data_IF_471591884867
#
_entry.id   IF_471591884867
#
_cell.length_a   1.000
_cell.length_b   1.000
_cell.length_c   1.000
_cell.angle_alpha   90.00
_cell.angle_beta   90.00
_cell.angle_gamma   90.00
#
_symmetry.space_group_name_H-M   'P 1'
#
loop_
_entity.id
_entity.type
_entity.pdbx_description
1 polymer ?
#
# COMPACT_ATOMS: atom_id res chain seq x y z
N UNK A 1 -27.56 36.31 38.05
CA UNK A 1 -28.19 37.01 36.65
C UNK A 1 -28.49 36.22 34.91
N UNK A 2 -30.05 35.42 34.98
CA UNK A 2 -30.39 35.62 34.05
C UNK A 2 -29.99 35.74 32.58
N UNK A 3 -29.49 35.00 31.47
CA UNK A 3 -30.37 35.47 30.29
C UNK A 3 -29.89 33.90 29.15
N UNK A 4 -31.11 32.96 28.84
CA UNK A 4 -31.39 31.94 28.35
C UNK A 4 -31.21 32.93 26.57
N UNK A 5 -30.79 32.04 25.45
CA UNK A 5 -31.41 32.65 24.24
C UNK A 5 -31.25 31.16 23.52
N UNK A 6 -32.70 30.53 23.42
CA UNK A 6 -32.80 29.59 22.30
C UNK A 6 -32.73 30.26 20.67
N UNK A 7 -32.13 28.99 19.83
CA UNK A 7 -32.57 29.12 18.77
C UNK A 7 -32.66 27.96 17.60
N UNK A 8 -33.84 27.71 17.08
CA UNK A 8 -34.66 26.44 16.72
C UNK A 8 -33.94 26.18 15.26
N UNK A 9 -34.37 25.20 15.25
CA UNK A 9 -33.99 24.42 13.78
C UNK A 9 -34.53 24.86 12.53
N UNK A 10 -34.08 25.10 11.37
CA UNK A 10 -34.53 25.46 10.36
C UNK A 10 -34.81 23.92 9.31
N UNK A 11 -36.14 23.79 9.12
CA UNK A 11 -36.62 22.88 8.07
C UNK A 11 -36.35 22.97 6.98
N UNK A 12 -35.84 22.16 6.61
CA UNK A 12 -35.49 21.92 4.90
C UNK A 12 -36.38 21.11 4.29
N UNK A 13 -37.62 22.60 3.34
CA UNK A 13 -38.15 22.07 2.06
C UNK A 13 -37.62 21.49 1.03
N UNK A 14 -37.79 20.07 0.80
CA UNK A 14 -37.87 19.10 -0.15
C UNK A 14 -38.74 19.76 -1.41
N UNK A 15 -38.14 20.42 -2.81
CA UNK A 15 -38.36 20.57 -3.73
C UNK A 15 -39.08 19.52 -5.17
N UNK A 16 -39.96 19.06 -4.20
CA UNK A 16 -40.21 17.77 -5.81
C UNK A 16 -40.55 18.41 -6.97
N UNK A 17 -39.54 18.31 -8.48
CA UNK A 17 -40.12 19.01 -9.53
C UNK A 17 -41.39 18.02 -9.91
N UNK A 18 -42.40 17.88 -10.47
CA UNK A 18 -43.50 17.31 -10.56
C UNK A 18 -43.76 17.88 -12.29
N UNK A 19 -43.41 17.45 -13.00
CA UNK A 19 -42.93 17.50 -14.49
C UNK A 19 -44.82 17.15 -14.98
N UNK A 20 -45.90 17.75 -15.46
CA UNK A 20 -47.08 18.12 -16.17
C UNK A 20 -46.69 18.13 -17.28
N UNK A 21 -47.32 17.09 -17.50
CA UNK A 21 -47.60 17.46 -19.84
C UNK A 21 -48.71 17.54 -19.72
N UNK A 22 -48.87 18.98 -20.37
CA UNK A 22 -50.80 19.55 -20.60
C UNK A 22 -50.96 18.64 -22.11
N UNK A 23 -52.07 17.56 -22.02
CA UNK A 23 -52.55 17.62 -23.62
C UNK A 23 -53.42 18.37 -23.65
N UNK A 24 -54.12 19.10 -24.91
CA UNK A 24 -54.93 20.05 -25.10
C UNK A 24 -55.88 19.08 -26.12
N UNK A 25 -56.87 19.01 -25.35
CA UNK A 25 -58.01 18.60 -25.69
C UNK A 25 -58.35 19.29 -27.49
N UNK A 26 -59.32 18.45 -28.47
CA UNK A 26 -59.92 18.61 -29.45
C UNK A 26 -61.07 17.79 -29.75
N UNK A 27 -62.00 18.09 -29.22
CA UNK A 27 -63.18 17.43 -29.16
C UNK A 27 -63.67 16.66 -30.90
N UNK A 28 -64.83 15.81 -30.57
CA UNK A 28 -65.30 14.75 -31.77
C UNK A 28 -65.54 13.46 -31.85
N UNK A 29 -66.92 13.09 -31.81
CA UNK A 29 -67.84 12.39 -31.28
C UNK A 29 -67.76 11.18 -31.89
N UNK A 30 -68.41 10.61 -30.87
CA UNK A 30 -69.10 8.95 -31.33
C UNK A 30 -68.88 7.75 -31.17
N UNK A 31 -69.08 6.96 -30.31
CA UNK A 31 -69.74 5.65 -30.22
C UNK A 31 -68.50 4.62 -30.48
N UNK A 32 -68.95 3.86 -29.22
CA UNK A 32 -68.70 2.53 -29.46
C UNK A 32 -67.90 1.57 -28.92
N UNK A 33 -67.42 0.99 -28.27
CA UNK A 33 -66.36 -0.19 -27.85
C UNK A 33 -65.37 -0.01 -27.17
N UNK A 34 -65.90 -0.21 -25.54
CA UNK A 34 -65.16 -0.94 -24.33
C UNK A 34 -64.36 -1.83 -24.94
N UNK A 35 -62.56 -1.84 -25.60
CA UNK A 35 -61.67 -2.85 -25.86
C UNK A 35 -60.95 -2.10 -24.20
N UNK A 36 -61.14 -2.82 -22.82
CA UNK A 36 -59.98 -2.50 -21.93
C UNK A 36 -58.72 -3.38 -22.81
N UNK A 37 -58.01 -3.01 -23.05
CA UNK A 37 -56.39 -3.48 -22.98
C UNK A 37 -56.18 -3.89 -21.97
N UNK A 38 -56.39 -5.00 -21.56
CA UNK A 38 -55.45 -6.02 -20.43
C UNK A 38 -54.09 -5.72 -20.85
N UNK A 39 -54.17 -5.00 -19.61
CA UNK A 39 -52.13 -5.52 -19.45
C UNK A 39 -52.19 -6.84 -19.50
N UNK A 40 -51.64 -7.25 -20.26
CA UNK A 40 -51.26 -8.55 -19.92
C UNK A 40 -50.53 -8.24 -18.67
N UNK A 41 -50.49 -8.87 -17.39
CA UNK A 41 -49.48 -8.67 -16.01
C UNK A 41 -48.26 -9.75 -16.77
N UNK A 42 -47.18 -9.09 -17.22
CA UNK A 42 -45.80 -10.13 -17.59
C UNK A 42 -45.87 -10.66 -15.80
N UNK A 43 -46.00 -11.99 -15.99
CA UNK A 43 -45.31 -12.29 -14.84
C UNK A 43 -43.55 -12.44 -14.81
N UNK A 44 -43.70 -12.57 -13.16
CA UNK A 44 -42.36 -12.62 -12.96
C UNK A 44 -41.49 -14.03 -13.10
N UNK A 45 -40.54 -13.88 -13.66
CA UNK A 45 -39.39 -14.97 -13.90
C UNK A 45 -38.48 -15.32 -12.76
N UNK A 46 -37.51 -15.68 -12.97
CA UNK A 46 -36.51 -15.74 -12.26
C UNK A 46 -35.11 -14.90 -12.89
N UNK A 47 -34.39 -14.50 -12.30
CA UNK A 47 -33.20 -13.25 -12.40
C UNK A 47 -32.45 -14.17 -13.53
N UNK A 48 -31.78 -13.57 -14.56
CA UNK A 48 -30.73 -13.40 -15.51
C UNK A 48 -29.29 -14.08 -14.89
N UNK A 49 -28.44 -14.64 -15.34
CA UNK A 49 -26.98 -15.11 -15.01
C UNK A 49 -26.34 -14.00 -14.34
N UNK A 50 -25.79 -13.89 -13.25
CA UNK A 50 -24.45 -12.75 -12.85
C UNK A 50 -23.29 -12.93 -13.81
N UNK A 51 -22.88 -11.98 -13.92
CA UNK A 51 -21.78 -11.69 -14.55
C UNK A 51 -20.56 -10.77 -14.51
N UNK A 52 -19.20 -11.11 -15.10
CA UNK A 52 -18.17 -10.60 -14.70
C UNK A 52 -17.38 -11.22 -13.36
N UNK A 53 -17.26 -12.47 -13.73
CA UNK A 53 -16.96 -13.27 -12.56
C UNK A 53 -15.61 -13.34 -12.33
N UNK A 54 -15.08 -12.62 -10.91
CA UNK A 54 -13.57 -12.93 -10.73
C UNK A 54 -13.17 -13.67 -9.37
N UNK A 55 -12.73 -14.95 -9.61
CA UNK A 55 -12.76 -15.60 -8.40
C UNK A 55 -11.03 -15.14 -7.55
N UNK A 56 -10.93 -15.14 -6.45
CA UNK A 56 -9.28 -14.85 -5.61
C UNK A 56 -8.99 -16.03 -4.36
N UNK A 57 -8.20 -16.78 -4.84
CA UNK A 57 -7.81 -17.73 -4.17
C UNK A 57 -7.20 -17.50 -2.29
N UNK A 58 -7.96 -17.97 -1.17
CA UNK A 58 -7.66 -17.38 -0.02
C UNK A 58 -7.28 -19.34 0.84
N UNK A 59 -6.58 -18.92 1.93
CA UNK A 59 -6.73 -20.42 2.48
C UNK A 59 -8.36 -21.02 3.00
N UNK A 60 -8.21 -22.15 2.45
CA UNK A 60 -9.03 -23.20 2.51
C UNK A 60 -10.56 -22.50 2.23
N UNK A 61 -10.27 -21.34 1.03
CA UNK A 61 -11.57 -20.25 0.78
C UNK A 61 -11.18 -19.78 -0.33
N UNK A 62 -12.32 -19.10 -1.02
CA UNK A 62 -12.17 -18.31 -2.06
C UNK A 62 -13.25 -17.14 -2.39
N UNK A 63 -12.65 -16.31 -2.32
CA UNK A 63 -13.68 -14.66 -2.53
C UNK A 63 -14.29 -14.82 -4.37
N UNK A 64 -15.19 -14.70 -4.65
CA UNK A 64 -15.76 -14.72 -5.55
C UNK A 64 -16.49 -13.42 -5.91
N UNK A 65 -15.72 -12.53 -6.98
CA UNK A 65 -16.63 -11.13 -7.05
C UNK A 65 -17.57 -11.32 -8.31
N UNK A 66 -18.44 -10.35 -8.67
CA UNK A 66 -19.20 -10.71 -9.99
C UNK A 66 -20.42 -9.33 -9.70
N UNK A 67 -20.52 -9.13 -11.20
CA UNK A 67 -21.98 -8.29 -11.24
C UNK A 67 -22.79 -8.50 -11.36
N UNK A 68 -24.32 -8.50 -10.42
CA UNK A 68 -25.58 -8.69 -10.51
C UNK A 68 -26.18 -8.31 -12.20
N UNK A 69 -27.26 -9.46 -12.47
CA UNK A 69 -27.41 -9.51 -13.35
C UNK A 69 -28.52 -8.37 -14.21
N UNK A 70 -28.11 -7.76 -15.12
CA UNK A 70 -29.50 -6.91 -15.93
C UNK A 70 -30.45 -7.19 -15.88
N UNK A 71 -31.01 -8.14 -15.67
CA UNK A 71 -32.57 -9.05 -15.54
C UNK A 71 -32.75 -9.59 -14.22
N UNK A 72 -33.70 -8.74 -13.74
CA UNK A 72 -34.17 -9.49 -12.43
C UNK A 72 -35.41 -10.52 -12.17
N UNK A 73 -35.72 -10.58 -13.59
CA UNK A 73 -37.04 -11.09 -13.93
C UNK A 73 -38.16 -10.41 -13.11
N UNK A 74 -38.49 -9.06 -13.42
CA UNK A 74 -39.90 -8.02 -12.99
C UNK A 74 -40.50 -8.83 -11.19
N UNK A 75 -39.16 -9.14 -10.71
CA UNK A 75 -39.15 -9.26 -9.21
C UNK A 75 -37.63 -9.27 -8.44
N UNK A 76 -37.29 -8.24 -7.42
CA UNK A 76 -35.72 -7.92 -6.88
C UNK A 76 -35.20 -8.80 -6.49
N UNK A 77 -33.92 -8.99 -7.09
CA UNK A 77 -33.10 -9.94 -6.79
C UNK A 77 -32.90 -9.94 -4.87
N UNK A 78 -33.42 -11.09 -4.11
CA UNK A 78 -32.83 -11.50 -3.03
C UNK A 78 -31.85 -11.70 -2.48
N UNK A 79 -30.78 -12.36 -3.19
CA UNK A 79 -29.77 -12.82 -2.81
C UNK A 79 -29.01 -13.69 -4.03
N UNK A 80 -27.89 -13.96 -3.65
CA UNK A 80 -26.77 -14.84 -4.33
C UNK A 80 -26.17 -15.93 -3.92
N UNK A 81 -26.06 -16.80 -5.00
CA UNK A 81 -25.58 -18.19 -4.48
C UNK A 81 -24.35 -18.52 -4.96
N UNK A 82 -22.82 -18.51 -4.44
CA UNK A 82 -21.88 -19.17 -5.37
C UNK A 82 -21.66 -20.60 -4.81
N UNK A 83 -21.43 -21.77 -5.82
CA UNK A 83 -20.58 -22.77 -6.21
C UNK A 83 -19.15 -23.07 -6.28
N UNK A 84 -18.61 -23.32 -6.06
CA UNK A 84 -17.44 -23.92 -6.05
C UNK A 84 -16.96 -25.69 -5.76
N UNK A 85 -16.98 -25.90 -7.08
CA UNK A 85 -16.65 -27.43 -7.47
C UNK A 85 -15.54 -28.04 -8.09
N UNK A 86 -15.10 -29.09 -7.36
CA UNK A 86 -14.17 -30.43 -7.97
C UNK A 86 -14.27 -31.32 -7.90
N UNK A 87 -13.95 -32.78 -8.28
CA UNK A 87 -14.20 -33.50 -8.10
C UNK A 87 -15.57 -34.48 -7.88
N UNK A 88 -16.53 -33.86 -8.38
CA UNK A 88 -17.81 -34.25 -8.13
C UNK A 88 -18.18 -33.57 -6.44
N UNK A 89 -17.18 -32.52 -5.88
CA UNK A 89 -18.28 -32.35 -4.61
C UNK A 89 -17.98 -31.10 -4.59
N UNK A 90 -19.20 -30.52 -4.09
CA UNK A 90 -19.14 -29.04 -3.88
C UNK A 90 -19.45 -27.91 -2.87
N UNK A 91 -18.83 -26.97 -2.67
CA UNK A 91 -19.14 -26.05 -1.62
C UNK A 91 -19.52 -24.90 -2.07
N UNK A 92 -20.70 -24.18 -0.93
CA UNK A 92 -21.74 -23.24 -1.42
C UNK A 92 -21.61 -22.05 -0.35
N UNK A 93 -21.85 -20.91 -0.80
CA UNK A 93 -21.86 -19.88 0.02
C UNK A 93 -23.06 -18.89 -0.29
N UNK A 94 -23.91 -18.41 0.41
CA UNK A 94 -24.88 -17.13 0.21
C UNK A 94 -24.56 -15.98 0.43
N UNK A 95 -24.86 -14.80 -0.56
CA UNK A 95 -24.22 -13.43 0.54
C UNK A 95 -25.95 -12.63 -0.54
N UNK A 96 -25.81 -11.25 -0.17
CA UNK A 96 -27.18 -10.18 -0.30
C UNK A 96 -26.29 -9.36 -1.41
N UNK A 97 -25.36 -9.73 -1.66
CA UNK A 97 -23.92 -8.35 -2.66
C UNK A 97 -23.08 -9.51 -2.99
N UNK A 98 -21.98 -8.62 -3.81
CA UNK A 98 -20.71 -8.91 -4.31
C UNK A 98 -20.03 -8.53 -3.55
N UNK A 99 -18.65 -9.15 -2.81
CA UNK A 99 -18.22 -10.64 -3.21
C UNK A 99 -18.88 -11.66 -2.41
N UNK A 100 -18.97 -13.11 -2.81
CA UNK A 100 -19.03 -14.05 -2.01
C UNK A 100 -18.10 -14.45 -1.48
N UNK A 101 -17.87 -14.94 -0.23
CA UNK A 101 -16.54 -15.82 0.50
C UNK A 101 -17.29 -17.10 0.69
N UNK A 102 -16.63 -18.34 -0.31
CA UNK A 102 -16.60 -19.81 -0.10
C UNK A 102 -15.48 -20.56 0.81
N UNK A 103 -16.10 -20.82 1.83
CA UNK A 103 -15.16 -21.53 2.79
C UNK A 103 -15.10 -23.32 2.45
N UNK A 104 -14.36 -24.17 3.36
CA UNK A 104 -14.32 -25.23 3.24
C UNK A 104 -13.47 -26.09 2.28
N UNK A 105 -12.96 -25.48 1.35
CA UNK A 105 -12.06 -25.68 -0.21
C UNK A 105 -10.51 -26.41 0.42
N UNK A 106 -10.31 -27.03 -0.23
CA UNK A 106 -9.22 -28.52 -0.35
C UNK A 106 -7.95 -27.00 -0.83
N UNK A 107 -6.79 -27.00 -0.15
CA UNK A 107 -5.85 -26.05 -0.65
C UNK A 107 -5.01 -27.26 -1.82
N UNK A 108 -4.55 -26.56 -2.58
CA UNK A 108 -4.19 -27.16 -3.95
C UNK A 108 -5.14 -28.04 -5.12
N UNK A 109 -6.52 -27.79 -4.71
CA UNK A 109 -7.66 -28.41 -5.47
C UNK A 109 -7.99 -27.42 -5.95
N UNK A 110 -7.79 -27.81 -8.06
CA UNK A 110 -8.90 -26.60 -8.85
C UNK A 110 -10.27 -26.82 -8.77
N UNK A 111 -10.57 -25.63 -8.37
CA UNK A 111 -12.40 -25.48 -8.10
C UNK A 111 -12.92 -25.06 -9.21
N UNK A 112 -14.03 -25.19 -10.17
CA UNK A 112 -14.67 -24.17 -10.70
C UNK A 112 -15.71 -23.72 -10.24
N UNK A 113 -15.93 -22.30 -9.90
CA UNK A 113 -16.43 -21.25 -9.36
C UNK A 113 -18.04 -20.50 -10.20
N UNK A 114 -19.22 -20.91 -9.40
CA UNK A 114 -19.96 -19.71 -10.51
C UNK A 114 -21.28 -19.45 -9.42
N UNK A 115 -21.74 -18.20 -9.66
CA UNK A 115 -22.62 -17.50 -8.90
C UNK A 115 -24.32 -17.53 -9.83
N UNK A 116 -25.57 -17.46 -8.73
CA UNK A 116 -26.63 -17.19 -9.13
C UNK A 116 -27.33 -16.49 -8.55
N UNK A 117 -28.05 -16.26 -9.31
CA UNK A 117 -29.14 -15.01 -8.41
C UNK A 117 -30.44 -15.65 -8.04
N UNK A 118 -31.02 -14.89 -6.82
CA UNK A 118 -32.20 -15.66 -6.95
C UNK A 118 -33.27 -14.57 -6.56
N UNK A 119 -34.69 -14.64 -6.82
CA UNK A 119 -35.77 -13.72 -6.71
C UNK A 119 -37.11 -14.04 -5.93
N UNK A 120 -37.62 -13.86 -5.36
CA UNK A 120 -38.82 -14.54 -5.02
C UNK A 120 -39.17 -15.40 -5.57
N UNK A 121 -38.89 -15.23 -6.76
CA UNK A 121 -39.86 -16.55 -7.91
C UNK A 121 -38.72 -17.86 -7.71
N UNK A 122 -37.81 -17.79 -7.70
CA UNK A 122 -36.43 -18.69 -7.35
C UNK A 122 -35.21 -18.06 -8.24
N UNK A 123 -34.48 -19.29 -8.51
CA UNK A 123 -33.08 -19.67 -8.13
C UNK A 123 -32.87 -19.40 -9.94
N UNK A 124 -32.10 -18.08 -10.77
CA UNK A 124 -31.71 -18.24 -12.25
C UNK A 124 -30.97 -19.18 -12.47
N UNK A 125 -30.37 -18.69 -13.91
CA UNK A 125 -29.29 -20.07 -14.28
C UNK A 125 -27.80 -19.19 -13.70
N UNK A 126 -26.92 -20.43 -13.62
CA UNK A 126 -25.56 -19.97 -13.29
C UNK A 126 -24.72 -19.14 -14.22
N UNK A 127 -23.78 -18.07 -13.84
CA UNK A 127 -23.06 -17.86 -14.48
C UNK A 127 -22.11 -18.16 -15.14
N UNK A 128 -21.12 -17.53 -16.29
CA UNK A 128 -19.64 -18.29 -17.00
C UNK A 128 -19.13 -18.36 -15.22
N UNK A 129 -18.31 -19.87 -15.22
CA UNK A 129 -17.01 -20.81 -13.96
C UNK A 129 -16.20 -19.79 -14.68
N UNK A 130 -15.36 -19.09 -13.01
CA UNK A 130 -14.39 -18.90 -13.04
C UNK A 130 -13.34 -19.86 -12.31
N UNK A 131 -11.98 -20.33 -12.96
CA UNK A 131 -10.99 -21.07 -12.08
C UNK A 131 -10.48 -20.62 -10.99
N UNK A 132 -9.96 -21.59 -9.64
CA UNK A 132 -10.10 -20.85 -8.34
C UNK A 132 -9.14 -22.17 -7.87
N UNK A 133 -8.36 -21.99 -7.44
CA UNK A 133 -7.35 -23.08 -6.72
C UNK A 133 -7.07 -22.38 -5.40
N UNK A 134 -7.79 -22.59 -4.26
CA UNK A 134 -7.26 -22.41 -2.98
C UNK A 134 -5.60 -22.95 -2.50
N UNK A 135 -4.88 -21.57 -1.76
CA UNK A 135 -3.70 -22.11 -1.02
C UNK A 135 -3.65 -21.87 0.02
N UNK A 136 -2.66 -22.65 0.55
CA UNK A 136 -2.52 -22.97 1.94
C UNK A 136 -2.31 -21.40 2.13
N UNK A 137 -2.78 -20.82 3.17
CA UNK A 137 -1.96 -18.98 3.92
C UNK A 137 -0.57 -20.09 4.31
N UNK A 138 0.26 -19.54 3.41
CA UNK A 138 2.34 -20.13 4.23
C UNK A 138 1.60 -19.09 5.97
N UNK A 139 1.06 -18.85 6.22
CA UNK A 139 1.20 -18.26 7.81
C UNK A 139 2.40 -18.73 8.37
N UNK A 140 3.30 -17.92 8.30
CA UNK A 140 4.23 -18.27 9.01
C UNK A 140 4.36 -18.41 10.46
N UNK A 141 2.58 -18.86 10.86
CA UNK A 141 2.50 -18.83 12.12
C UNK A 141 2.95 -17.04 12.55
N UNK A 142 3.00 -17.01 13.95
CA UNK A 142 3.13 -15.99 14.78
C UNK A 142 4.68 -15.67 14.83
N UNK A 143 4.86 -14.38 14.58
CA UNK A 143 6.91 -13.95 14.30
C UNK A 143 6.94 -13.71 15.36
N UNK A 144 6.12 -13.31 16.33
CA UNK A 144 6.29 -11.94 17.75
C UNK A 144 7.40 -13.27 18.69
N UNK A 145 7.84 -14.50 18.28
CA UNK A 145 8.51 -15.46 19.47
C UNK A 145 10.28 -14.68 18.51
N UNK A 146 10.09 -14.62 17.38
CA UNK A 146 11.12 -14.25 16.95
C UNK A 146 11.69 -12.62 17.21
N UNK A 147 10.57 -12.01 16.82
CA UNK A 147 10.64 -10.30 17.08
C UNK A 147 11.29 -10.02 18.25
N UNK A 148 10.95 -10.65 19.43
CA UNK A 148 11.00 -10.71 20.94
C UNK A 148 12.40 -10.65 21.06
N UNK A 149 13.06 -11.45 20.04
CA UNK A 149 14.54 -11.54 20.19
C UNK A 149 15.60 -10.81 19.14
N UNK A 150 14.81 -10.40 18.45
CA UNK A 150 15.74 -9.10 17.54
C UNK A 150 16.30 -8.44 18.38
N UNK A 151 17.19 -7.35 18.27
CA UNK A 151 18.11 -6.73 18.68
C UNK A 151 17.90 -5.73 18.17
N UNK A 152 17.06 -5.22 18.60
CA UNK A 152 16.34 -3.66 18.58
C UNK A 152 16.93 -2.96 19.34
N UNK A 153 17.94 -1.68 18.60
CA UNK A 153 18.45 -0.30 19.55
C UNK A 153 17.88 0.59 19.47
N UNK A 154 17.31 1.28 18.96
CA UNK A 154 17.10 2.89 19.05
C UNK A 154 15.32 2.72 19.52
N UNK A 155 14.98 1.83 19.70
CA UNK A 155 13.42 1.38 19.17
C UNK A 155 12.62 0.78 20.30
N UNK A 156 11.61 0.78 20.74
CA UNK A 156 10.54 0.29 21.72
C UNK A 156 9.80 -0.56 20.88
N UNK A 157 9.22 -1.79 21.28
CA UNK A 157 8.67 -2.79 20.85
C UNK A 157 7.68 -3.48 21.68
N UNK A 158 6.49 -3.58 21.32
CA UNK A 158 5.29 -4.31 21.99
C UNK A 158 4.56 -5.40 21.25
N UNK A 159 4.41 -6.46 22.25
CA UNK A 159 2.94 -6.89 21.19
C UNK A 159 1.68 -7.15 21.87
N UNK A 160 1.32 -6.39 21.51
CA UNK A 160 -0.81 -6.04 21.61
C UNK A 160 -0.99 -7.52 21.69
N UNK A 161 -1.02 -8.20 20.32
CA UNK A 161 -1.41 -9.35 20.46
C UNK A 161 -0.94 -10.21 19.70
N UNK A 162 -1.02 -11.56 19.87
CA UNK A 162 -0.12 -13.06 19.05
C UNK A 162 -0.34 -12.71 17.75
N UNK A 163 -0.47 -11.47 17.15
CA UNK A 163 -0.31 -11.49 15.93
C UNK A 163 0.44 -10.20 15.16
N UNK A 164 0.81 -9.35 16.36
CA UNK A 164 0.63 -7.35 15.90
C UNK A 164 2.08 -7.68 16.97
N UNK A 165 2.84 -6.53 16.32
CA UNK A 165 3.81 -5.65 16.84
C UNK A 165 3.74 -4.36 16.67
N UNK A 166 3.79 -3.61 17.96
CA UNK A 166 3.89 -2.07 17.73
C UNK A 166 5.08 -1.57 17.74
N UNK A 167 5.78 -1.08 17.33
CA UNK A 167 7.18 -0.45 17.20
C UNK A 167 7.07 1.19 17.06
N UNK A 168 7.88 1.71 17.85
CA UNK A 168 8.12 2.86 18.66
C UNK A 168 9.23 4.10 18.09
N UNK A 169 9.71 4.51 17.85
CA UNK A 169 11.08 5.57 17.10
C UNK A 169 11.11 6.70 17.21
N UNK A 170 11.92 7.24 17.13
CA UNK A 170 12.09 8.50 16.77
C UNK A 170 12.74 8.62 15.63
N UNK A 171 13.13 7.83 14.97
CA UNK A 171 13.81 8.06 13.27
C UNK A 171 14.87 8.04 13.50
N UNK A 172 15.68 8.68 14.54
CA UNK A 172 17.08 8.58 15.01
C UNK A 172 17.41 6.97 14.63
N UNK A 173 19.07 6.93 13.75
CA UNK A 173 19.50 5.95 13.42
C UNK A 173 20.40 5.69 14.92
N UNK A 174 20.59 4.52 15.10
CA UNK A 174 21.74 3.79 17.03
C UNK A 174 23.38 4.27 16.49
N UNK A 175 23.85 4.46 14.94
CA UNK A 175 24.62 4.39 14.39
C UNK A 175 25.17 6.33 14.42
N UNK A 176 26.37 6.61 14.06
CA UNK A 176 27.05 7.74 13.81
C UNK A 176 26.24 8.25 12.36
N UNK A 177 25.97 9.72 12.51
CA UNK A 177 25.73 10.10 11.35
C UNK A 177 27.19 11.17 10.29
N UNK A 178 26.94 11.53 9.40
CA UNK A 178 27.65 12.10 8.88
C UNK A 178 28.34 13.40 9.19
N UNK A 179 28.88 13.81 9.56
CA UNK A 179 28.79 15.69 9.89
C UNK A 179 28.38 16.41 8.43
N UNK A 180 28.59 15.75 7.68
CA UNK A 180 28.36 16.80 6.71
C UNK A 180 27.92 16.09 5.03
N UNK A 181 26.61 16.56 4.57
CA UNK A 181 25.79 15.90 3.85
C UNK A 181 25.50 16.66 2.35
N UNK A 182 25.47 16.21 1.28
CA UNK A 182 24.77 17.12 0.08
C UNK A 182 23.43 16.65 0.03
N UNK A 183 22.98 17.82 -0.69
CA UNK A 183 21.36 18.27 -0.70
C UNK A 183 21.02 18.78 -2.02
N UNK A 184 20.08 17.76 -2.58
CA UNK A 184 19.23 18.77 -3.70
C UNK A 184 19.07 20.43 -4.03
N UNK A 185 19.88 21.22 -5.28
CA UNK A 185 19.67 22.34 -5.01
C UNK A 185 17.98 23.07 -4.75
N UNK A 186 17.37 22.34 -5.41
CA UNK A 186 15.69 22.74 -5.65
C UNK A 186 15.20 22.38 -4.36
N UNK A 187 15.63 21.97 -3.62
CA UNK A 187 15.26 21.86 -2.02
C UNK A 187 15.06 23.10 -1.21
N UNK A 188 14.09 23.29 -0.46
CA UNK A 188 13.89 24.01 0.39
C UNK A 188 15.00 24.52 1.36
N UNK A 189 15.94 23.81 1.45
CA UNK A 189 16.94 23.16 2.04
C UNK A 189 18.26 24.68 2.62
N UNK A 190 18.74 24.68 3.43
CA UNK A 190 18.97 25.97 3.37
C UNK A 190 20.92 25.68 3.24
N UNK A 191 21.69 25.84 2.62
CA UNK A 191 22.98 25.47 2.44
C UNK A 191 23.85 26.25 1.22
N UNK A 192 25.06 26.16 1.24
CA UNK A 192 26.22 26.56 0.54
C UNK A 192 25.60 26.01 -1.09
N UNK A 193 25.61 26.59 -1.97
CA UNK A 193 25.86 26.05 -3.36
C UNK A 193 27.28 25.66 -3.81
N UNK A 194 27.72 24.14 -4.09
CA UNK A 194 28.63 23.44 -4.29
C UNK A 194 28.33 24.01 -6.26
N UNK A 195 29.94 24.85 -6.49
CA UNK A 195 29.90 24.67 -7.86
C UNK A 195 30.33 23.29 -8.72
N UNK A 196 30.33 22.68 -9.32
CA UNK A 196 30.48 21.49 -10.09
C UNK A 196 30.63 20.18 -9.71
N UNK A 197 29.65 19.70 -8.90
CA UNK A 197 28.96 18.73 -8.73
C UNK A 197 28.93 17.58 -9.78
N UNK A 198 29.32 16.83 -10.10
CA UNK A 198 29.06 15.97 -11.28
C UNK A 198 27.89 15.61 -11.47
N UNK A 199 26.91 16.04 -12.58
CA UNK A 199 25.56 15.60 -12.76
C UNK A 199 24.45 16.45 -11.95
N UNK A 200 24.79 17.17 -10.73
CA UNK A 200 23.53 17.78 -9.83
C UNK A 200 23.98 18.93 -9.37
N UNK A 201 22.46 19.79 -9.33
CA UNK A 201 22.52 20.99 -8.25
C UNK A 201 22.47 20.74 -7.28
N UNK A 202 24.04 19.96 -6.14
CA UNK A 202 23.76 20.13 -4.75
C UNK A 202 24.41 20.90 -4.05
N UNK A 203 23.50 21.00 -2.85
CA UNK A 203 24.34 22.05 -1.85
C UNK A 203 24.73 21.46 -0.77
N UNK A 204 25.86 21.91 -0.39
CA UNK A 204 26.51 21.67 0.93
C UNK A 204 25.60 22.07 2.23
N UNK A 205 24.91 20.73 3.31
CA UNK A 205 24.56 21.25 4.19
C UNK A 205 25.12 21.76 5.51
N UNK A 206 24.86 21.91 6.46
CA UNK A 206 25.30 23.12 7.12
C UNK A 206 26.07 22.19 7.96
N UNK A 207 27.03 22.37 8.97
CA UNK A 207 27.87 21.72 9.57
C UNK A 207 26.97 21.46 10.68
N UNK A 208 27.16 20.15 11.52
CA UNK A 208 26.04 20.01 12.83
C UNK A 208 24.86 19.43 12.14
N UNK A 209 24.85 19.55 11.24
CA UNK A 209 23.00 19.28 10.32
C UNK A 209 22.65 18.05 11.27
N UNK A 210 21.80 18.23 11.76
CA UNK A 210 21.05 17.47 12.86
C UNK A 210 19.50 16.82 12.03
N UNK A 211 19.95 15.51 11.89
CA UNK A 211 18.40 14.77 11.47
C UNK A 211 17.13 14.74 11.94
N UNK A 212 16.19 15.55 11.23
CA UNK A 212 14.92 15.20 11.74
C UNK A 212 14.39 14.31 12.83
N UNK A 213 14.15 14.53 14.31
CA UNK A 213 13.50 13.60 14.76
C UNK A 213 11.81 13.75 15.07
N UNK A 214 11.08 12.40 15.07
CA UNK A 214 9.79 12.18 14.87
C UNK A 214 9.78 11.40 16.16
N UNK A 215 8.31 10.84 16.66
CA UNK A 215 8.35 10.19 16.96
C UNK A 215 7.28 9.52 16.32
N UNK A 216 7.47 8.32 16.09
CA UNK A 216 6.51 7.40 15.10
C UNK A 216 6.57 6.18 15.69
N UNK A 217 5.35 5.81 15.42
CA UNK A 217 4.31 4.02 16.05
C UNK A 217 4.02 3.76 15.32
N UNK A 218 4.36 2.61 14.63
CA UNK A 218 3.48 1.50 13.74
C UNK A 218 3.33 0.26 14.43
N UNK A 219 2.23 -0.16 13.66
CA UNK A 219 1.24 -1.79 13.90
C UNK A 219 1.94 -2.71 12.76
N UNK A 220 2.22 -3.79 13.41
CA UNK A 220 2.99 -4.72 12.11
C UNK A 220 1.87 -5.91 12.35
N UNK A 221 1.39 -6.30 11.46
CA UNK A 221 0.73 -7.91 11.25
C UNK A 221 1.83 -8.77 10.84
N UNK A 222 2.67 -9.59 12.26
CA UNK A 222 3.15 -10.01 12.53
C UNK A 222 2.89 -11.86 12.44
N UNK A 223 2.06 -11.85 11.96
CA UNK A 223 1.61 -13.26 11.36
C UNK A 223 1.06 -13.04 9.68
N UNK A 224 2.23 -12.63 8.57
CA UNK A 224 1.94 -12.18 7.91
C UNK A 224 1.68 -13.57 6.60
N UNK A 225 0.91 -13.03 5.95
CA UNK A 225 0.60 -14.31 4.99
C UNK A 225 1.31 -13.50 3.39
N UNK A 226 1.26 -14.40 2.44
CA UNK A 226 1.37 -13.81 1.19
C UNK A 226 0.07 -13.97 0.14
N UNK A 227 0.15 -12.66 -0.20
CA UNK A 227 -1.01 -11.99 -1.09
C UNK A 227 -1.49 -12.65 -2.43
N UNK A 228 -2.29 -12.89 -3.01
CA UNK A 228 -2.05 -13.51 -4.43
C UNK A 228 -1.74 -12.58 -5.29
N UNK A 229 -1.80 -11.10 -5.20
CA UNK A 229 -0.76 -10.34 -6.41
C UNK A 229 0.11 -9.72 -4.70
N UNK A 230 1.01 -9.17 -5.72
CA UNK A 230 1.85 -8.36 -5.07
C UNK A 230 1.35 -6.66 -5.00
N UNK A 231 2.21 -6.16 -4.36
CA UNK A 231 1.71 -4.47 -3.90
C UNK A 231 3.01 -3.70 -4.06
N UNK A 232 2.54 -2.97 -5.37
CA UNK A 232 4.34 -1.88 -5.43
C UNK A 232 4.67 -1.16 -4.56
N UNK A 233 5.54 -0.78 -4.23
CA UNK A 233 6.56 0.13 -3.09
C UNK A 233 6.04 1.33 -3.58
N UNK A 234 5.51 2.42 -2.59
CA UNK A 234 5.30 4.19 -2.85
C UNK A 234 6.47 4.79 -2.35
N UNK A 235 6.78 5.68 -2.44
CA UNK A 235 7.06 7.08 -1.82
C UNK A 235 7.26 6.95 -0.04
N UNK A 236 8.52 7.14 0.53
CA UNK A 236 7.82 7.16 1.86
C UNK A 236 8.76 6.02 2.68
N UNK A 237 8.04 5.39 3.69
CA UNK A 237 8.78 4.20 4.49
C UNK A 237 7.89 2.95 3.74
N UNK A 238 8.83 2.10 3.55
CA UNK A 238 8.51 0.62 3.59
C UNK A 238 9.05 -0.63 4.50
N UNK A 239 9.14 0.09 5.54
CA UNK A 239 9.93 -1.44 6.35
C UNK A 239 10.80 0.02 7.58
N UNK A 240 10.80 -1.03 8.33
CA UNK A 240 11.42 -0.82 9.63
C UNK A 240 12.61 -1.08 10.21
N UNK A 241 14.03 -0.13 10.38
CA UNK A 241 15.32 -1.21 11.10
C UNK A 241 15.28 -0.98 12.17
N UNK A 242 16.06 -2.30 12.55
CA UNK A 242 16.57 -2.09 13.98
C UNK A 242 16.84 -0.95 14.72
N UNK A 243 18.07 -0.42 13.98
CA UNK A 243 18.58 1.09 14.13
C UNK A 243 17.31 2.06 14.20
N UNK A 244 16.15 1.88 14.16
CA UNK A 244 15.33 3.09 14.41
C UNK A 244 15.05 3.67 13.35
N UNK A 245 15.79 3.87 12.15
CA UNK A 245 15.33 4.23 10.78
C UNK A 245 14.38 3.58 9.97
N UNK A 246 14.28 4.45 8.98
CA UNK A 246 13.03 3.54 7.99
C UNK A 246 13.89 3.43 7.11
N UNK A 247 13.17 2.37 6.01
CA UNK A 247 13.48 1.69 4.97
C UNK A 247 12.61 2.59 3.76
N UNK A 248 13.16 2.87 2.80
CA UNK A 248 12.44 3.32 1.23
C UNK A 248 13.19 2.29 0.64
N UNK A 249 11.76 2.89 -0.53
CA UNK A 249 12.42 1.87 -1.95
C UNK A 249 13.60 2.52 -2.53
N UNK A 250 13.92 2.09 -3.59
CA UNK A 250 15.04 2.55 -4.07
C UNK A 250 15.43 3.76 -5.03
N UNK A 251 14.10 4.33 -4.73
CA UNK A 251 14.48 5.71 -5.34
C UNK A 251 14.58 7.07 -4.80
N UNK A 252 14.89 8.07 -4.81
CA UNK A 252 14.52 9.36 -4.27
C UNK A 252 12.61 10.06 -4.62
N UNK A 253 12.10 10.54 -3.58
CA UNK A 253 10.89 11.09 -3.86
C UNK A 253 10.70 11.80 -4.86
N UNK A 254 11.38 12.42 -5.33
CA UNK A 254 11.53 13.73 -6.39
C UNK A 254 12.12 12.91 -7.94
N UNK A 255 12.48 11.82 -8.16
CA UNK A 255 13.46 11.09 -8.75
C UNK A 255 13.11 9.31 -9.02
N UNK A 256 11.78 8.70 -9.83
CA UNK A 256 11.85 7.81 -9.72
C UNK A 256 12.57 6.80 -10.98
N UNK A 257 13.64 7.68 -12.00
CA UNK A 257 14.08 7.17 -12.50
C UNK A 257 15.71 6.84 -12.77
N UNK A 258 16.16 7.17 -11.55
CA UNK A 258 17.60 6.78 -10.49
C UNK A 258 17.67 6.53 -9.49
N UNK A 259 18.24 5.24 -9.45
CA UNK A 259 18.33 4.89 -8.03
C UNK A 259 18.99 6.05 -6.80
N UNK A 260 18.70 5.55 -6.38
CA UNK A 260 19.37 6.73 -5.05
C UNK A 260 20.66 6.36 -5.07
N UNK A 261 21.41 4.80 -4.72
CA UNK A 261 22.76 4.40 -4.90
C UNK A 261 23.40 5.12 -5.85
N UNK A 262 22.72 4.34 -6.78
CA UNK A 262 23.25 5.29 -8.03
C UNK A 262 23.86 6.74 -8.22
N UNK A 263 23.26 7.58 -7.93
CA UNK A 263 23.41 8.82 -7.86
C UNK A 263 24.32 9.35 -7.02
N UNK A 264 24.83 8.37 -6.20
CA UNK A 264 25.66 8.83 -4.87
C UNK A 264 27.18 9.55 -5.21
N UNK A 265 26.87 11.36 -5.02
CA UNK A 265 27.60 12.19 -5.52
C UNK A 265 28.48 12.54 -3.90
N UNK A 266 29.86 12.89 -4.30
CA UNK A 266 30.63 13.38 -3.29
C UNK A 266 31.11 14.73 -3.46
N UNK A 267 31.69 15.63 -2.66
CA UNK A 267 32.22 16.98 -2.89
C UNK A 267 33.16 16.90 -1.52
N UNK A 268 34.46 17.04 -1.76
CA UNK A 268 35.60 17.63 -1.16
C UNK A 268 35.55 19.07 -0.94
N UNK A 269 35.79 19.38 0.44
CA UNK A 269 36.10 20.81 0.68
C UNK A 269 36.53 21.03 2.09
N UNK A 270 37.81 22.20 2.42
CA UNK A 270 37.74 22.61 3.53
C UNK A 270 36.99 23.46 4.23
N UNK A 271 36.53 22.52 5.92
CA UNK A 271 35.61 23.63 7.00
C UNK A 271 36.45 24.81 7.27
N UNK A 272 35.49 26.00 8.31
CA UNK A 272 35.77 26.78 9.31
C UNK A 272 37.34 26.38 9.69
N UNK A 273 38.04 25.20 10.21
CA UNK A 273 38.55 24.74 11.48
C UNK A 273 39.94 24.71 10.26
N UNK A 274 39.97 24.57 8.50
CA UNK A 274 40.94 24.56 7.81
C UNK A 274 41.03 22.78 7.82
N UNK A 275 40.46 21.71 8.52
CA UNK A 275 40.30 20.29 7.81
C UNK A 275 39.49 20.16 6.61
N UNK A 276 40.38 19.42 5.86
CA UNK A 276 39.52 18.31 5.18
C UNK A 276 38.14 17.62 4.84
N UNK A 277 37.13 17.84 4.36
CA UNK A 277 35.96 16.89 5.02
C UNK A 277 35.31 16.59 3.72
N UNK A 278 34.67 15.55 3.64
CA UNK A 278 34.04 15.11 2.19
C UNK A 278 32.16 14.75 2.72
N UNK A 279 31.71 15.46 2.00
CA UNK A 279 30.37 15.40 2.08
C UNK A 279 29.71 14.84 1.01
N UNK A 280 28.50 13.48 1.00
CA UNK A 280 28.21 12.80 0.15
C UNK A 280 26.37 13.09 0.22
N UNK A 281 25.79 12.79 -0.51
CA UNK A 281 24.59 12.60 -0.51
C UNK A 281 23.72 11.59 0.49
N UNK A 282 24.81 10.47 -0.09
CA UNK A 282 24.28 8.94 0.63
C UNK A 282 25.56 8.75 1.54
N UNK A 283 25.19 8.21 2.67
CA UNK A 283 26.49 8.20 3.38
C UNK A 283 26.94 6.49 3.07
N UNK A 284 27.88 6.16 4.02
CA UNK A 284 28.43 4.95 4.42
C UNK A 284 27.59 3.58 4.43
N UNK A 285 26.14 4.16 5.55
CA UNK A 285 25.29 3.36 5.54
C UNK A 285 24.13 3.33 4.49
N UNK A 286 24.20 3.69 3.15
CA UNK A 286 23.52 3.76 2.31
C UNK A 286 22.43 4.14 2.68
N UNK A 287 22.67 5.22 3.46
CA UNK A 287 20.81 6.50 3.72
C UNK A 287 21.59 7.55 4.00
N UNK A 288 20.54 8.72 4.05
CA UNK A 288 20.76 9.99 4.41
C UNK A 288 19.65 10.74 5.28
N UNK A 289 19.52 11.52 6.00
CA UNK A 289 18.91 12.43 6.92
C UNK A 289 17.79 13.15 6.25
N UNK A 290 16.51 13.44 6.67
CA UNK A 290 15.79 14.64 6.02
C UNK A 290 16.21 15.86 6.80
N UNK A 291 16.40 16.97 6.13
CA UNK A 291 16.70 17.87 7.07
C UNK A 291 15.32 18.50 7.91
N UNK A 292 16.22 18.80 9.14
CA UNK A 292 14.84 19.44 10.07
C UNK A 292 13.77 20.87 9.20
N UNK A 293 14.49 21.63 8.75
CA UNK A 293 13.93 22.34 7.42
C UNK A 293 12.39 21.83 6.72
N UNK A 294 12.42 20.33 6.48
CA UNK A 294 12.13 19.97 5.48
C UNK A 294 10.54 20.17 5.57
N UNK A 295 9.73 20.50 4.74
CA UNK A 295 8.14 20.58 5.21
C UNK A 295 7.68 19.56 5.74
N UNK A 296 8.23 18.39 5.17
CA UNK A 296 7.70 16.41 5.80
C UNK A 296 8.16 16.78 7.16
N UNK A 297 7.14 16.50 8.27
CA UNK A 297 6.71 16.40 9.79
C UNK A 297 7.72 15.39 9.99
N UNK A 298 7.72 13.98 9.24
CA UNK A 298 7.48 13.07 9.47
C UNK A 298 8.72 12.55 8.52
N UNK A 299 9.48 12.79 7.92
CA UNK A 299 10.97 12.27 7.33
C UNK A 299 12.07 13.14 8.21
N UNK A 300 12.71 11.50 8.78
CA UNK A 300 13.74 11.57 9.67
C UNK A 300 14.64 10.64 9.01
N UNK A 301 15.82 10.06 9.08
CA UNK A 301 17.07 9.73 8.49
C UNK A 301 16.49 8.40 8.10
N UNK A 302 16.76 7.63 6.74
CA UNK A 302 16.33 6.69 5.77
C UNK A 302 17.07 6.37 5.27
N UNK A 303 16.88 4.78 4.69
CA UNK A 303 17.85 3.98 4.03
C UNK A 303 17.47 3.74 2.47
N UNK A 304 17.86 3.34 1.35
CA UNK A 304 17.41 2.95 0.52
C UNK A 304 18.24 1.70 -0.05
N UNK A 305 19.23 1.06 0.61
CA UNK A 305 19.10 -0.17 0.68
C UNK A 305 20.07 -1.03 1.35
N UNK A 306 20.96 -2.14 1.37
CA UNK A 306 21.10 -2.72 2.62
C UNK A 306 22.53 -1.94 3.69
N UNK A 307 22.15 -1.58 5.04
CA UNK A 307 22.71 -0.54 5.45
C UNK A 307 24.21 -1.44 6.63
N UNK A 308 25.11 -0.71 6.05
CA UNK A 308 25.72 -2.05 6.40
C UNK A 308 26.19 -2.03 7.92
N UNK A 309 26.28 -0.20 8.55
CA UNK A 309 26.20 -0.37 9.72
C UNK A 309 25.43 -0.49 10.41
N UNK A 310 24.01 -0.99 10.27
CA UNK A 310 23.05 -1.82 10.71
C UNK A 310 23.33 -3.50 10.45
N UNK A 311 23.94 -3.89 9.55
CA UNK A 311 24.30 -5.39 9.08
C UNK A 311 25.52 -5.89 10.60
N UNK A 312 26.48 -5.10 10.32
CA UNK A 312 27.70 -5.36 11.11
C UNK A 312 27.21 -4.66 12.87
N UNK A 313 26.19 -4.54 13.22
CA UNK A 313 25.28 -5.00 14.45
C UNK A 313 24.82 -6.42 15.00
N UNK A 314 24.48 -7.30 14.06
CA UNK A 314 24.12 -8.34 14.09
C UNK A 314 24.64 -9.16 13.34
N UNK A 315 25.06 -9.33 12.24
CA UNK A 315 25.93 -10.37 11.12
C UNK A 315 27.32 -10.22 11.82
N UNK A 316 27.71 -11.03 11.72
CA UNK A 316 29.58 -11.54 11.50
C UNK A 316 30.04 -11.49 10.54
N UNK A 317 31.41 -10.87 10.11
CA UNK A 317 31.98 -10.86 9.36
C UNK A 317 31.93 -11.61 7.79
N UNK A 318 31.25 -12.69 8.10
CA UNK A 318 31.36 -14.02 7.15
C UNK A 318 30.48 -15.18 7.57
N UNK A 319 29.52 -14.00 8.43
CA UNK A 319 28.55 -15.34 8.81
C UNK A 319 26.96 -15.31 7.80
N UNK A 320 26.36 -15.93 8.27
CA UNK A 320 24.46 -15.51 7.42
C UNK A 320 24.04 -14.26 8.33
N UNK A 321 23.72 -13.44 7.43
CA UNK A 321 22.83 -13.08 7.56
C UNK A 321 21.76 -12.61 8.89
N UNK A 322 21.30 -11.87 9.48
CA UNK A 322 20.11 -11.86 10.50
C UNK A 322 19.34 -10.58 10.31
N UNK A 323 17.97 -10.88 11.02
CA UNK A 323 16.96 -10.04 10.79
C UNK A 323 17.42 -8.34 11.36
N UNK A 324 17.75 -7.26 9.96
CA UNK A 324 17.77 -6.17 10.61
C UNK A 324 16.56 -5.07 10.11
N UNK A 325 15.27 -5.66 10.11
CA UNK A 325 14.21 -4.46 9.89
C UNK A 325 12.70 -5.52 9.84
N UNK A 326 11.88 -5.24 9.67
CA UNK A 326 10.39 -5.26 9.37
C UNK A 326 9.60 -4.90 8.14
N UNK A 327 8.92 -5.70 7.30
CA UNK A 327 8.68 -4.54 6.68
C UNK A 327 7.09 -4.77 6.87
N UNK A 328 6.71 -3.21 5.98
CA UNK A 328 5.53 -2.80 6.08
C UNK A 328 3.96 -3.94 6.04
N UNK A 329 4.62 -5.34 5.29
CA UNK A 329 3.75 -6.35 5.07
C UNK A 329 3.74 -6.83 6.38
N UNK A 330 4.85 -6.56 7.32
CA UNK A 330 4.87 -7.84 8.37
C UNK A 330 6.33 -9.25 7.74
N UNK A 331 6.93 -9.01 6.82
CA UNK A 331 7.77 -10.18 6.84
C UNK A 331 8.81 -9.20 7.70
N UNK A 332 10.21 -10.16 7.74
CA UNK A 332 11.23 -9.96 8.22
C UNK A 332 12.30 -9.06 7.16
N UNK A 333 12.96 -8.01 7.25
CA UNK A 333 14.17 -7.80 6.31
C UNK A 333 15.62 -8.20 6.95
N UNK A 334 16.39 -8.99 5.72
CA UNK A 334 17.45 -9.29 6.02
C UNK A 334 18.53 -8.70 5.18
N UNK A 335 19.71 -8.48 5.99
CA UNK A 335 21.11 -8.26 4.83
C UNK A 335 21.28 -9.78 3.68
N UNK A 336 22.26 -9.18 3.21
CA UNK A 336 22.65 -9.87 1.75
C UNK A 336 23.26 -10.84 1.49
N UNK A 337 23.14 -12.20 3.03
CA UNK A 337 23.96 -13.57 2.72
C UNK A 337 23.05 -14.64 3.26
N UNK A 338 22.79 -15.45 2.95
CA UNK A 338 22.36 -16.62 3.10
C UNK A 338 22.64 -17.45 4.04
N UNK A 339 22.12 -18.77 4.65
CA UNK A 339 22.42 -19.37 5.77
C UNK A 339 23.68 -20.12 5.91
N UNK A 340 24.62 -19.81 4.96
CA UNK A 340 26.20 -20.07 4.53
C UNK A 340 26.84 -19.39 4.75
N UNK A 341 26.60 -17.68 4.95
CA UNK A 341 27.22 -16.76 4.46
C UNK A 341 27.72 -16.04 2.92
N UNK A 342 27.15 -16.96 2.17
CA UNK A 342 26.93 -16.76 0.88
C UNK A 342 26.47 -15.77 0.51
N UNK A 343 26.87 -14.39 -0.58
CA UNK A 343 26.12 -13.60 -1.01
C UNK A 343 24.62 -13.84 -1.68
N UNK A 344 23.79 -13.08 -1.40
CA UNK A 344 22.49 -13.57 -1.89
C UNK A 344 22.62 -12.47 -3.06
N UNK A 345 22.55 -12.51 -4.77
CA UNK A 345 22.98 -13.03 -5.42
C UNK A 345 20.97 -11.98 -6.20
N UNK A 346 21.21 -10.69 -7.17
CA UNK A 346 19.64 -10.29 -7.43
C UNK A 346 18.64 -11.43 -8.24
N UNK A 347 19.46 -12.15 -8.69
CA UNK A 347 18.82 -13.30 -9.54
C UNK A 347 18.14 -14.05 -8.69
N UNK A 348 18.76 -14.99 -8.09
CA UNK A 348 17.93 -15.45 -6.53
C UNK A 348 16.72 -14.77 -6.26
N UNK A 349 16.40 -13.82 -6.32
CA UNK A 349 15.27 -12.80 -5.69
C UNK A 349 14.24 -13.09 -6.49
N UNK A 350 12.96 -12.63 -6.24
CA UNK A 350 11.72 -12.38 -6.72
C UNK A 350 11.66 -11.28 -7.33
N UNK A 351 10.98 -10.58 -7.52
CA UNK A 351 10.57 -9.66 -8.20
C UNK A 351 10.65 -7.90 -7.40
N UNK A 352 10.33 -8.61 -5.49
CA UNK A 352 10.24 -7.77 -4.70
C UNK A 352 11.19 -8.01 -3.69
N UNK A 353 12.34 -8.41 -4.32
CA UNK A 353 13.36 -9.06 -3.30
C UNK A 353 13.08 -9.61 -2.06
N UNK A 354 12.47 -10.85 -2.80
CA UNK A 354 12.21 -11.29 -1.74
C UNK A 354 12.59 -13.04 -1.96
N UNK A 355 12.86 -13.85 -1.06
CA UNK A 355 13.07 -15.10 -1.28
C UNK A 355 12.51 -15.68 -0.30
N UNK A 356 12.32 -17.35 -0.55
CA UNK A 356 12.02 -18.58 0.85
C UNK A 356 12.90 -19.31 1.14
N UNK A 357 13.81 -19.15 2.37
CA UNK A 357 15.12 -19.64 1.90
C UNK A 357 15.21 -20.16 3.89
N UNK A 358 15.66 -20.88 4.10
CA UNK A 358 16.65 -20.82 5.77
C UNK A 358 16.92 -19.67 5.94
N UNK A 359 17.15 -18.82 7.16
CA UNK A 359 18.18 -18.33 7.98
C UNK A 359 18.59 -18.57 9.63
N UNK A 360 19.10 -17.34 10.05
CA UNK A 360 19.58 -17.94 11.48
C UNK A 360 18.12 -18.53 12.66
N UNK A 361 17.42 -17.38 12.48
CA UNK A 361 16.21 -18.01 13.17
C UNK A 361 14.41 -18.40 12.52
N UNK A 362 14.55 -18.64 11.73
CA UNK A 362 13.77 -19.90 10.96
C UNK A 362 14.73 -21.15 9.83
N UNK A 363 15.13 -21.78 10.62
CA UNK A 363 16.24 -23.20 9.96
C UNK A 363 15.06 -23.93 8.98
N UNK A 364 13.73 -24.05 9.00
CA UNK A 364 12.99 -24.29 8.50
C UNK A 364 13.20 -23.65 7.14
N UNK A 365 12.99 -22.36 7.19
CA UNK A 365 12.47 -21.71 6.06
C UNK A 365 11.79 -20.73 6.45
N UNK A 366 11.59 -19.33 5.75
CA UNK A 366 10.46 -18.25 6.03
C UNK A 366 10.95 -17.74 4.67
N UNK A 367 9.80 -17.17 4.11
CA UNK A 367 9.76 -15.81 3.45
C UNK A 367 10.76 -15.18 3.89
N UNK A 368 11.19 -13.95 3.04
CA UNK A 368 11.63 -12.43 3.83
C UNK A 368 12.55 -11.94 2.66
N UNK A 369 12.38 -10.58 2.70
CA UNK A 369 12.90 -9.77 2.07
C UNK A 369 14.33 -9.82 2.19
N UNK A 370 15.38 -9.69 1.31
CA UNK A 370 16.70 -9.29 1.16
C UNK A 370 17.21 -7.93 0.68
N UNK A 371 17.91 -7.61 1.00
CA UNK A 371 19.10 -6.06 0.36
C UNK A 371 20.23 -6.83 0.22
N UNK A 372 20.10 -7.06 -1.16
CA UNK A 372 21.11 -7.22 -1.74
C UNK A 372 23.00 -6.17 -1.41
N UNK A 373 23.70 -7.28 -1.18
CA UNK A 373 25.38 -6.44 -0.81
C UNK A 373 25.67 -5.59 -2.40
N UNK A 374 26.21 -4.84 -2.46
CA UNK A 374 26.93 -4.01 -3.45
C UNK A 374 26.33 -3.68 -4.68
N UNK A 375 24.63 -3.89 -4.52
CA UNK A 375 23.65 -3.60 -5.38
C UNK A 375 23.22 -1.99 -5.09
N UNK A 376 23.45 -1.44 -6.72
CA UNK A 376 23.12 0.20 -6.09
C UNK A 376 21.86 0.72 -7.21
N UNK A 377 21.29 -0.63 -8.15
CA UNK A 377 20.01 -0.48 -9.01
C UNK A 377 18.76 -0.46 -7.95
N UNK A 378 18.04 -0.52 -8.88
CA UNK A 378 16.31 -0.44 -8.57
C UNK A 378 15.94 -1.85 -7.80
N UNK A 379 16.44 -2.42 -7.76
CA UNK A 379 16.91 -3.84 -6.68
C UNK A 379 17.94 -4.02 -5.91
N UNK A 380 17.90 -2.51 -4.93
CA UNK A 380 19.11 -2.36 -3.97
C UNK A 380 17.97 -2.06 -2.69
N UNK A 381 16.90 -2.55 -3.13
CA UNK A 381 15.90 -2.23 -2.26
C UNK A 381 14.35 -2.93 -2.48
N UNK A 382 13.14 -3.37 -1.57
CA UNK A 382 12.16 -3.91 -2.01
C UNK A 382 11.43 -3.11 -3.07
N UNK A 383 10.96 -3.51 -4.02
CA UNK A 383 10.22 -3.13 -5.05
C UNK A 383 8.73 -3.15 -4.83
N UNK A 384 8.30 -4.04 -3.85
CA UNK A 384 6.74 -4.67 -3.52
C UNK A 384 6.94 -5.39 -2.21
N UNK A 385 5.98 -4.99 -1.58
CA UNK A 385 4.99 -6.01 -0.99
C UNK A 385 4.56 -7.35 -1.61
N UNK A 386 4.95 -8.50 -0.80
CA UNK A 386 4.56 -9.71 -1.13
C UNK A 386 3.18 -10.13 -0.33
N UNK A 387 3.31 -9.48 1.33
CA UNK A 387 2.25 -9.91 2.18
C UNK A 387 1.31 -9.18 1.71
N UNK A 388 0.02 -8.77 2.62
CA UNK A 388 -0.80 -7.91 2.53
C UNK A 388 -0.29 -7.02 3.16
N UNK A 389 -0.52 -5.50 2.78
CA UNK A 389 -0.73 -4.53 3.67
C UNK A 389 -1.80 -3.60 4.37
N UNK A 390 -1.86 -2.97 5.24
CA UNK A 390 -3.10 -2.38 5.87
C UNK A 390 -3.05 -1.26 5.25
N UNK A 391 -4.62 -0.93 5.09
CA UNK A 391 -4.61 0.83 4.06
C UNK A 391 -3.94 1.51 4.65
N UNK A 392 -4.15 1.66 6.02
CA UNK A 392 -3.61 3.03 7.14
C UNK A 392 -2.23 3.20 6.88
N UNK A 393 -1.06 2.05 6.97
CA UNK A 393 0.38 2.59 6.30
C UNK A 393 0.06 3.02 4.92
N UNK A 394 -0.10 2.66 4.30
CA UNK A 394 -0.58 3.20 2.91
C UNK A 394 -0.45 4.45 2.59
N UNK A 395 -1.85 4.98 3.43
CA UNK A 395 -2.38 5.81 3.21
C UNK A 395 -1.82 7.10 4.55
N UNK A 396 -1.56 6.28 5.17
CA UNK A 396 -0.08 7.49 6.48
C UNK A 396 0.89 7.75 5.93
N UNK A 397 1.72 6.97 5.04
CA UNK A 397 2.88 7.29 4.11
C UNK A 397 2.49 8.52 3.38
N UNK A 398 1.03 7.94 2.34
CA UNK A 398 0.44 9.09 1.54
C UNK A 398 0.85 10.34 2.07
N UNK A 399 -0.55 10.66 3.48
CA UNK A 399 -0.37 11.57 4.04
C UNK A 399 0.19 12.44 4.40
N UNK A 400 1.17 11.69 5.71
CA UNK A 400 2.51 11.79 5.81
C UNK A 400 3.19 12.61 5.07
N UNK A 401 3.72 12.46 4.10
CA UNK A 401 4.38 13.25 2.90
C UNK A 401 3.86 14.46 2.23
N UNK A 402 2.46 14.85 2.50
CA UNK A 402 2.01 16.32 2.35
C UNK A 402 1.95 16.15 0.50
N UNK A 403 2.90 15.37 0.19
CA UNK A 403 4.18 15.61 -1.30
C UNK A 403 3.21 14.29 -2.13
N UNK A 404 2.30 13.97 -3.06
CA UNK A 404 2.11 12.87 -3.76
C UNK A 404 3.68 12.90 -4.58
N UNK A 405 4.21 12.59 -4.09
CA UNK A 405 5.71 12.19 -5.24
C UNK A 405 5.28 11.48 -6.29
N UNK A 406 5.34 11.32 -7.11
CA UNK A 406 4.42 10.69 -8.72
C UNK A 406 4.48 9.28 -8.76
N UNK A 407 4.67 8.46 -8.05
CA UNK A 407 4.28 7.44 -8.31
C UNK A 407 2.68 6.83 -8.84
N UNK A 408 3.02 6.29 -10.06
CA UNK A 408 1.86 6.19 -10.62
C UNK A 408 0.93 5.09 -9.56
N UNK A 409 -0.57 5.92 -8.96
CA UNK A 409 -1.75 4.92 -8.70
C UNK A 409 -1.43 3.68 -9.18
N UNK A 410 -0.93 2.36 -8.34
CA UNK A 410 -1.71 0.84 -8.50
C UNK A 410 -3.13 1.23 -9.71
N UNK A 411 -2.96 0.68 -11.51
CA UNK A 411 -3.89 0.38 -11.95
C UNK A 411 -4.89 -0.52 -11.08
N UNK A 412 -5.76 0.40 -11.17
CA UNK A 412 -6.96 -0.32 -10.14
C UNK A 412 -7.97 -0.17 -9.26
N UNK A 413 -7.31 1.52 -8.43
CA UNK A 413 -8.25 2.38 -7.83
C UNK A 413 -7.99 3.76 -7.77
N UNK A 414 -8.53 3.97 -9.19
CA UNK A 414 -8.85 5.48 -9.64
C UNK A 414 -10.16 6.03 -8.76
N UNK A 415 -10.51 5.38 -7.37
CA UNK A 415 -12.19 5.95 -7.64
C UNK A 415 -11.92 6.70 -6.35
N UNK A 416 -10.97 6.65 -5.62
CA UNK A 416 -10.98 7.07 -4.03
C UNK A 416 -9.84 8.53 -3.58
N UNK A 417 -8.56 7.81 -4.59
CA UNK A 417 -7.45 9.29 -4.89
C UNK A 417 -8.14 10.24 -5.51
N UNK A 418 -8.68 10.09 -6.65
CA UNK A 418 -9.05 10.91 -7.67
C UNK A 418 -9.90 12.17 -7.24
N UNK A 419 -10.82 11.91 -5.81
CA UNK A 419 -11.94 13.06 -5.59
C UNK A 419 -10.80 13.75 -4.39
N UNK A 420 -9.66 13.36 -3.87
CA UNK A 420 -9.16 14.16 -3.09
C UNK A 420 -8.04 14.96 -4.23
N UNK A 421 -8.07 15.11 -5.03
CA UNK A 421 -7.15 15.92 -5.84
C UNK A 421 -7.99 16.74 -6.68
N UNK A 422 -9.40 17.19 -6.61
CA UNK A 422 -10.46 17.68 -7.38
C UNK A 422 -10.15 18.78 -6.67
N UNK A 423 -10.32 18.67 -5.32
CA UNK A 423 -10.81 20.20 -4.58
C UNK A 423 -9.71 21.15 -4.29
N UNK A 424 -8.51 21.04 -4.55
CA UNK A 424 -6.94 21.90 -4.96
C UNK A 424 -6.88 22.39 -6.01
N UNK A 425 -7.76 22.23 -6.89
CA UNK A 425 -7.95 22.81 -8.18
C UNK A 425 -8.24 24.19 -8.67
N UNK A 426 -9.12 24.78 -7.80
CA UNK A 426 -10.23 25.92 -7.38
C UNK A 426 -9.70 26.88 -7.29
N UNK A 427 -8.14 27.13 -6.65
CA UNK A 427 -7.97 28.37 -6.30
C UNK A 427 -6.54 28.52 -7.23
N UNK A 428 -6.91 28.90 -8.87
CA UNK A 428 -6.55 29.55 -10.05
C UNK A 428 -6.44 31.28 -9.29
N UNK A 429 -5.52 31.81 -8.88
CA UNK A 429 -4.94 33.02 -8.82
C UNK A 429 -5.35 33.53 -10.36
N UNK A 430 -5.80 34.45 -10.66
CA UNK A 430 -6.35 35.31 -11.71
C UNK A 430 -5.20 36.30 -11.91
N UNK A 431 -4.22 35.99 -13.40
CA UNK A 431 -3.10 37.12 -13.43
C UNK A 431 -3.95 38.78 -13.49
N UNK A 432 -3.51 39.45 -12.29
CA UNK A 432 -3.89 40.82 -12.78
C UNK A 432 -3.36 41.98 -13.73
N UNK A 433 -3.94 42.63 -13.94
CA UNK A 433 -4.40 42.82 -15.49
C UNK A 433 -3.24 44.17 -15.22
N UNK A 434 -2.17 44.12 -15.79
CA UNK A 434 -1.38 45.44 -16.19
C UNK A 434 -1.56 46.28 -16.87
N UNK A 435 -2.50 47.54 -16.38
CA UNK A 435 -2.57 48.62 -16.72
C UNK A 435 -1.48 49.95 -16.96
N UNK A 436 -1.49 50.23 -18.28
CA UNK A 436 -0.71 51.52 -18.51
C UNK A 436 0.88 51.84 -17.82
#
# INVERSE_FOLDING_TARGET
>A
MQSSFLSRPRDVVGLSLACACAVAACGGGSAGGNSEAATAAVSATVPGAPTAIAATAGNASGSIAFTAPLADGGSAITGYIATCAAGGVSNTAVATASPINVSGLSNGTAYSCAVRASNAVGTGAASVAAALMPAASSSNGSLNAVYRKVAWQAVTVSFPTDCTMTFTSTGTPSHALSTYYLEPANSVYVGTAVANTPGSNMRLGVAGYTARTATMSETFNTCPTKAATTTVTTGGPIGWMISGASLFNATEGMNTTTPALSDNVSYTFTDSAGVSQTAKFIDSCNGHPTPATSPDPTSTYHYHGVPACVTALVDSDSGASHIIGIANDGFPIYGGRDISGNPVTVDKLDACNGITSATPEFPAGIYHYVLPEGVTSFRSSMACYTGAVSRQMVAAAAMANGICYGGQAPSGRAGVLGTLFVADRSTRIKPGKTGV
#
